data_IF_420110734569
#
_entry.id   IF_420110734569
#
_cell.length_a   1.000
_cell.length_b   1.000
_cell.length_c   1.000
_cell.angle_alpha   90.00
_cell.angle_beta   90.00
_cell.angle_gamma   90.00
#
_symmetry.space_group_name_H-M   'P 1'
#
loop_
_entity.id
_entity.type
_entity.pdbx_description
1 polymer ?
#
# COMPACT_ATOMS: atom_id res chain seq x y z
N UNK A 1 15.55 -9.24 -20.54
CA UNK A 1 15.65 -7.60 -20.78
C UNK A 1 14.65 -7.44 -20.14
N UNK A 2 14.57 -6.58 -19.02
CA UNK A 2 13.84 -5.76 -18.27
C UNK A 2 13.10 -4.36 -18.85
N UNK A 3 11.96 -4.04 -18.38
CA UNK A 3 11.67 -2.87 -19.08
C UNK A 3 10.57 -2.38 -18.10
N UNK A 4 10.95 -1.29 -17.62
CA UNK A 4 9.71 -0.61 -16.70
C UNK A 4 9.64 0.88 -16.90
N UNK A 5 8.44 0.66 -16.99
CA UNK A 5 7.29 1.88 -17.23
C UNK A 5 6.25 2.24 -16.59
N UNK A 6 6.74 3.80 -16.62
CA UNK A 6 5.68 4.60 -15.94
C UNK A 6 4.36 5.25 -16.81
N UNK A 7 3.23 5.05 -16.38
CA UNK A 7 1.67 5.84 -16.93
C UNK A 7 1.12 6.10 -15.90
N UNK A 8 0.45 7.33 -16.00
CA UNK A 8 -1.00 7.61 -15.33
C UNK A 8 -0.64 6.89 -13.52
N UNK A 9 0.10 7.19 -13.15
CA UNK A 9 0.77 6.66 -12.12
C UNK A 9 1.01 5.44 -11.30
N UNK A 10 0.78 4.42 -12.74
CA UNK A 10 1.02 3.23 -12.56
C UNK A 10 2.43 2.58 -13.21
N UNK A 11 3.14 1.59 -12.68
CA UNK A 11 4.44 1.36 -12.59
C UNK A 11 4.12 -0.21 -13.13
N UNK A 12 4.99 -0.31 -14.37
CA UNK A 12 5.04 -1.67 -15.22
C UNK A 12 6.39 -1.68 -14.98
N UNK A 13 6.44 -3.00 -14.97
CA UNK A 13 7.41 -4.15 -15.14
C UNK A 13 7.45 -5.27 -15.84
N UNK A 14 8.32 -5.43 -16.76
CA UNK A 14 7.68 -7.04 -17.34
C UNK A 14 9.39 -6.99 -17.59
N UNK A 15 9.71 -8.46 -17.65
CA UNK A 15 10.62 -9.49 -17.95
C UNK A 15 9.86 -10.24 -19.12
N UNK A 16 11.40 -9.77 -20.39
CA UNK A 16 10.80 -10.91 -21.46
C UNK A 16 11.80 -11.97 -21.82
N UNK A 17 10.96 -13.22 -21.99
CA UNK A 17 12.05 -14.29 -21.81
C UNK A 17 12.05 -14.81 -23.55
N UNK A 18 11.62 -14.43 -24.36
CA UNK A 18 11.32 -14.57 -25.85
C UNK A 18 12.96 -14.94 -26.51
N UNK A 19 13.56 -13.99 -26.02
CA UNK A 19 15.64 -14.29 -26.17
C UNK A 19 15.73 -15.67 -26.17
N UNK A 20 15.46 -15.79 -25.02
CA UNK A 20 15.48 -17.16 -24.22
C UNK A 20 15.51 -18.77 -24.72
N UNK A 21 14.10 -18.50 -25.07
CA UNK A 21 13.17 -19.52 -25.59
C UNK A 21 13.36 -19.55 -26.72
N UNK A 22 13.56 -18.71 -27.72
CA UNK A 22 14.65 -19.02 -29.11
C UNK A 22 15.74 -19.53 -29.01
N UNK A 23 16.29 -18.92 -28.14
CA UNK A 23 17.79 -20.20 -27.63
C UNK A 23 17.96 -21.43 -27.84
N UNK A 24 16.52 -21.66 -26.98
CA UNK A 24 16.00 -22.99 -26.62
C UNK A 24 15.87 -23.88 -27.80
N UNK A 25 15.27 -23.25 -28.49
CA UNK A 25 14.57 -23.70 -30.14
C UNK A 25 15.54 -24.02 -31.02
N UNK A 26 16.73 -23.46 -30.67
CA UNK A 26 17.57 -23.16 -31.68
C UNK A 26 18.78 -24.57 -31.41
N UNK A 27 19.00 -24.28 -29.97
CA UNK A 27 19.94 -25.46 -29.13
C UNK A 27 19.13 -26.67 -29.50
N UNK A 28 18.10 -27.24 -29.27
CA UNK A 28 17.24 -27.84 -29.27
C UNK A 28 17.20 -29.05 -30.93
N UNK A 29 17.22 -27.71 -31.89
CA UNK A 29 17.06 -28.23 -33.37
C UNK A 29 18.20 -28.80 -33.80
N UNK A 30 19.76 -27.95 -33.01
CA UNK A 30 20.65 -28.24 -33.12
C UNK A 30 20.73 -29.80 -32.73
N UNK A 31 20.76 -29.81 -31.75
CA UNK A 31 20.87 -31.55 -31.15
C UNK A 31 19.84 -32.72 -31.50
N UNK A 32 18.85 -32.20 -32.40
CA UNK A 32 17.82 -33.13 -32.98
C UNK A 32 18.65 -33.69 -34.35
N UNK A 33 19.39 -32.48 -34.66
CA UNK A 33 20.04 -32.84 -35.82
C UNK A 33 21.02 -33.77 -35.71
N UNK A 34 21.66 -33.09 -34.70
CA UNK A 34 23.32 -34.39 -34.17
C UNK A 34 22.77 -35.80 -34.32
N UNK A 35 21.64 -36.07 -33.44
CA UNK A 35 21.13 -36.92 -33.01
C UNK A 35 20.76 -38.18 -34.56
N UNK A 36 19.90 -37.32 -35.49
CA UNK A 36 19.93 -38.18 -36.73
C UNK A 36 21.31 -38.40 -37.12
N UNK A 37 22.66 -37.44 -37.40
CA UNK A 37 23.89 -37.75 -37.83
C UNK A 37 24.66 -39.27 -37.45
N UNK A 38 24.29 -39.19 -36.27
CA UNK A 38 24.93 -40.28 -35.50
C UNK A 38 24.19 -41.28 -35.56
N UNK A 39 22.57 -41.64 -36.35
CA UNK A 39 21.84 -42.77 -36.81
C UNK A 39 21.54 -43.30 -38.05
N UNK A 40 22.82 -42.38 -39.27
CA UNK A 40 22.50 -42.53 -40.30
C UNK A 40 21.21 -42.71 -41.16
N UNK A 41 19.95 -41.62 -40.47
CA UNK A 41 18.72 -41.92 -41.14
C UNK A 41 18.57 -40.97 -42.12
N UNK A 42 18.16 -42.10 -43.40
CA UNK A 42 17.60 -41.16 -44.62
C UNK A 42 16.46 -39.58 -44.41
N UNK A 43 16.72 -38.47 -45.03
CA UNK A 43 16.00 -37.63 -44.89
C UNK A 43 14.24 -37.79 -45.12
N UNK A 44 13.72 -38.47 -45.24
CA UNK A 44 12.17 -38.92 -45.94
C UNK A 44 11.99 -40.26 -44.58
N UNK A 45 12.64 -40.73 -44.26
CA UNK A 45 12.69 -41.99 -43.44
C UNK A 45 12.60 -40.94 -41.90
N UNK A 46 13.75 -39.95 -41.51
CA UNK A 46 13.63 -39.06 -40.53
C UNK A 46 11.91 -38.22 -40.69
N UNK A 47 11.67 -37.69 -41.42
CA UNK A 47 9.95 -36.95 -41.25
C UNK A 47 8.85 -38.34 -41.06
N UNK A 48 9.00 -38.88 -41.14
CA UNK A 48 7.82 -40.24 -41.24
C UNK A 48 8.14 -41.04 -39.86
N UNK A 49 9.10 -40.75 -39.29
CA UNK A 49 9.48 -41.82 -37.84
C UNK A 49 8.80 -41.22 -36.84
N UNK A 50 7.78 -41.97 -36.17
CA UNK A 50 6.91 -41.48 -34.88
C UNK A 50 7.75 -40.71 -33.65
N UNK A 51 9.11 -40.75 -33.70
CA UNK A 51 9.56 -40.25 -32.48
C UNK A 51 10.22 -38.73 -33.08
N UNK A 52 10.73 -38.40 -34.40
CA UNK A 52 10.80 -37.50 -34.68
C UNK A 52 9.50 -36.37 -34.80
N UNK A 53 8.68 -36.87 -35.48
CA UNK A 53 6.94 -36.15 -34.93
C UNK A 53 6.69 -36.34 -33.68
N UNK A 54 6.96 -36.70 -32.91
CA UNK A 54 6.79 -36.43 -30.91
C UNK A 54 7.62 -35.25 -30.89
N UNK A 55 9.14 -34.74 -31.24
CA UNK A 55 10.07 -34.04 -31.12
C UNK A 55 9.00 -32.85 -32.06
N UNK A 56 9.14 -32.80 -33.16
CA UNK A 56 8.28 -31.72 -33.70
C UNK A 56 7.27 -31.07 -33.48
N UNK A 57 5.69 -32.03 -32.65
CA UNK A 57 4.92 -31.40 -31.99
C UNK A 57 5.43 -30.63 -30.89
N UNK A 58 6.25 -31.34 -30.40
CA UNK A 58 6.78 -30.56 -28.65
C UNK A 58 7.54 -29.08 -28.77
N UNK A 59 8.12 -29.00 -29.94
CA UNK A 59 8.72 -27.87 -30.33
C UNK A 59 7.71 -26.59 -30.92
N UNK A 60 6.63 -27.40 -31.68
CA UNK A 60 5.06 -26.92 -31.83
C UNK A 60 4.55 -26.63 -30.30
N UNK A 61 4.73 -27.20 -29.80
CA UNK A 61 3.52 -26.84 -28.57
C UNK A 61 4.59 -25.62 -27.31
N UNK A 62 6.26 -25.76 -27.08
CA UNK A 62 6.40 -24.48 -26.32
C UNK A 62 6.50 -23.46 -27.08
N UNK A 63 7.09 -23.37 -28.38
CA UNK A 63 6.26 -22.39 -29.45
C UNK A 63 5.13 -21.67 -29.06
N UNK A 64 3.97 -22.17 -28.84
CA UNK A 64 2.87 -21.31 -28.62
C UNK A 64 2.97 -21.17 -27.01
N UNK A 65 3.01 -22.46 -26.58
CA UNK A 65 2.46 -22.07 -24.90
C UNK A 65 3.77 -21.72 -23.64
N UNK A 66 5.03 -21.76 -24.29
CA UNK A 66 6.12 -20.82 -23.57
C UNK A 66 5.97 -19.89 -22.86
N UNK A 67 6.37 -19.65 -21.60
CA UNK A 67 6.20 -18.47 -21.07
C UNK A 67 7.43 -17.46 -21.52
N UNK A 68 6.64 -16.25 -21.65
CA UNK A 68 7.06 -15.24 -22.69
C UNK A 68 7.64 -13.68 -22.01
N UNK A 69 6.68 -13.80 -21.10
CA UNK A 69 6.63 -12.37 -19.80
C UNK A 69 6.18 -12.88 -18.72
N UNK A 70 6.97 -12.06 -17.84
CA UNK A 70 5.99 -12.10 -16.81
C UNK A 70 6.23 -10.83 -16.24
N UNK A 71 5.19 -10.52 -15.51
CA UNK A 71 4.78 -8.62 -15.69
C UNK A 71 4.43 -8.49 -13.98
N UNK A 72 4.63 -7.11 -13.61
CA UNK A 72 4.22 -6.55 -12.44
C UNK A 72 3.21 -5.42 -12.43
N UNK A 73 2.65 -5.35 -12.02
CA UNK A 73 1.66 -4.26 -12.15
C UNK A 73 1.49 -3.46 -11.13
N UNK A 74 2.19 -2.23 -10.55
CA UNK A 74 2.28 -1.83 -9.42
C UNK A 74 0.94 -0.23 -9.71
N UNK A 75 0.06 -0.58 -8.88
CA UNK A 75 -0.92 0.51 -8.45
C UNK A 75 -1.13 0.92 -7.13
N UNK A 76 -2.15 1.88 -6.83
CA UNK A 76 -1.99 2.59 -5.77
C UNK A 76 -2.26 1.87 -4.46
N UNK A 77 -2.73 0.98 -4.70
CA UNK A 77 -2.94 -0.17 -3.02
C UNK A 77 -2.98 -1.96 -3.55
N UNK A 78 -2.77 -1.97 -4.74
CA UNK A 78 -2.00 -3.19 -5.06
C UNK A 78 -0.59 -3.65 -5.51
N UNK A 79 -0.26 -4.93 -5.60
CA UNK A 79 0.32 -5.08 -7.33
C UNK A 79 -0.38 -6.43 -8.05
N UNK A 80 -0.10 -6.37 -9.31
CA UNK A 80 -0.42 -7.33 -10.25
C UNK A 80 0.87 -7.93 -10.34
N UNK A 81 0.38 -9.36 -10.50
CA UNK A 81 1.88 -10.59 -10.69
C UNK A 81 0.84 -10.81 -11.69
N UNK A 82 1.75 -11.11 -13.22
CA UNK A 82 0.80 -11.90 -14.26
C UNK A 82 2.34 -12.71 -14.84
N UNK A 83 2.16 -13.84 -15.26
CA UNK A 83 2.76 -14.63 -16.46
C UNK A 83 1.68 -14.94 -17.83
N UNK A 84 2.45 -14.51 -18.75
CA UNK A 84 2.05 -14.25 -19.98
C UNK A 84 2.46 -15.00 -21.01
N UNK A 85 1.95 -16.20 -21.99
CA UNK A 85 2.27 -17.09 -22.95
C UNK A 85 2.78 -16.10 -24.34
N UNK A 86 3.91 -16.97 -25.54
CA UNK A 86 3.73 -16.50 -26.74
C UNK A 86 2.62 -16.29 -27.10
N UNK A 87 1.50 -17.02 -26.76
CA UNK A 87 0.24 -16.99 -27.86
C UNK A 87 -0.54 -15.51 -27.12
N UNK A 88 -0.35 -14.68 -26.20
CA UNK A 88 -0.49 -13.71 -25.20
C UNK A 88 -1.68 -13.79 -24.37
N UNK A 89 -1.71 -15.23 -24.34
CA UNK A 89 -2.67 -15.46 -23.43
C UNK A 89 -2.44 -15.05 -21.45
N UNK A 90 -2.89 -14.71 -20.92
CA UNK A 90 -2.42 -14.85 -19.16
C UNK A 90 -2.72 -16.26 -18.92
N UNK A 91 -1.78 -16.91 -18.00
CA UNK A 91 -1.81 -18.48 -18.02
C UNK A 91 -1.92 -17.88 -15.88
N UNK A 92 -1.32 -16.87 -15.53
CA UNK A 92 -1.60 -16.87 -13.90
C UNK A 92 -1.43 -15.76 -13.97
N UNK A 93 -2.20 -15.03 -13.13
CA UNK A 93 -2.37 -13.24 -12.95
C UNK A 93 -2.95 -13.54 -11.16
N UNK A 94 -2.40 -12.49 -10.51
CA UNK A 94 -2.49 -12.81 -8.65
C UNK A 94 -2.37 -11.13 -8.35
N UNK A 95 -3.38 -11.00 -7.82
CA UNK A 95 -3.41 -9.76 -7.03
C UNK A 95 -2.82 -9.86 -5.44
N UNK A 96 -2.11 -8.84 -5.02
CA UNK A 96 -1.45 -9.10 -3.87
C UNK A 96 -1.58 -7.37 -3.29
N UNK A 97 -2.20 -7.20 -2.32
CA UNK A 97 -2.21 -6.23 -1.61
C UNK A 97 -0.92 -5.45 -0.90
N UNK A 98 -0.64 -4.18 -1.58
CA UNK A 98 0.65 -3.81 -0.79
C UNK A 98 0.53 -3.73 1.07
N UNK A 99 -0.85 -3.25 1.67
CA UNK A 99 -0.57 -3.80 2.76
C UNK A 99 0.21 -5.14 3.34
N UNK A 100 -0.31 -6.87 2.42
CA UNK A 100 -0.27 -8.05 2.92
C UNK A 100 1.45 -8.18 2.88
N UNK A 101 2.23 -7.18 2.31
CA UNK A 101 3.73 -7.37 1.67
C UNK A 101 4.30 -7.09 3.01
N UNK A 102 5.45 -8.23 3.39
CA UNK A 102 6.17 -8.26 4.69
C UNK A 102 7.24 -7.65 4.26
N UNK A 103 7.73 -8.54 3.38
CA UNK A 103 9.70 -7.89 2.49
C UNK A 103 9.28 -8.88 1.57
N UNK A 104 10.82 -8.30 0.28
CA UNK A 104 10.76 -8.56 -0.99
C UNK A 104 12.34 -9.13 -0.77
N UNK A 105 12.95 -9.98 -1.09
CA UNK A 105 14.23 -10.72 -1.15
C UNK A 105 15.09 -11.45 -2.31
N UNK A 106 15.95 -11.36 -2.63
CA UNK A 106 16.62 -11.85 -3.54
C UNK A 106 16.84 -13.76 -3.50
N UNK A 107 16.68 -14.46 -4.01
CA UNK A 107 16.63 -16.12 -4.04
C UNK A 107 17.38 -16.37 -4.89
N UNK A 108 18.40 -17.12 -4.63
CA UNK A 108 19.22 -18.17 -6.08
C UNK A 108 18.87 -19.52 -5.14
N UNK A 109 18.46 -20.92 -6.19
CA UNK A 109 18.79 -21.81 -5.55
C UNK A 109 19.65 -22.61 -5.89
N UNK A 110 20.71 -23.23 -5.08
CA UNK A 110 21.54 -23.99 -5.20
C UNK A 110 21.38 -25.34 -5.38
N UNK A 111 21.33 -26.30 -5.99
CA UNK A 111 22.23 -27.69 -6.07
C UNK A 111 22.90 -28.24 -4.97
N UNK A 112 22.34 -27.96 -3.72
CA UNK A 112 23.37 -28.57 -2.68
C UNK A 112 24.85 -28.32 -2.52
N UNK A 113 25.26 -27.07 -2.16
CA UNK A 113 27.22 -27.32 -1.82
C UNK A 113 28.13 -27.25 -2.52
N UNK A 114 29.01 -26.12 -2.78
CA UNK A 114 30.38 -26.04 -3.09
C UNK A 114 30.47 -25.77 -4.82
N UNK A 115 30.54 -24.26 -4.86
CA UNK A 115 32.09 -23.98 -5.81
C UNK A 115 31.79 -22.46 -6.36
N UNK A 116 33.45 -22.13 -6.34
CA UNK A 116 33.34 -20.88 -6.57
C UNK A 116 34.09 -20.54 -7.95
N UNK A 117 34.30 -21.27 -8.67
CA UNK A 117 34.90 -21.73 -9.52
C UNK A 117 33.80 -22.01 -11.20
N UNK A 118 34.11 -21.32 -12.15
CA UNK A 118 33.82 -21.63 -13.93
C UNK A 118 33.03 -21.97 -14.38
N UNK A 119 31.95 -23.32 -13.18
CA UNK A 119 30.62 -23.51 -13.74
C UNK A 119 29.43 -22.50 -14.26
N UNK A 120 30.14 -21.98 -12.96
CA UNK A 120 28.89 -20.59 -13.14
C UNK A 120 27.77 -20.19 -14.93
N UNK A 121 28.67 -20.48 -15.56
CA UNK A 121 28.69 -20.00 -17.04
C UNK A 121 27.68 -21.53 -17.48
N UNK A 122 27.91 -22.54 -17.20
CA UNK A 122 27.03 -23.86 -17.54
C UNK A 122 26.04 -24.41 -17.22
N UNK A 123 25.37 -23.73 -15.78
CA UNK A 123 24.44 -23.80 -15.55
C UNK A 123 23.46 -23.17 -15.19
N UNK A 124 22.42 -22.16 -15.55
CA UNK A 124 21.69 -21.22 -14.70
C UNK A 124 21.00 -21.37 -13.99
N UNK A 125 21.76 -20.73 -12.68
CA UNK A 125 20.74 -20.51 -11.49
C UNK A 125 19.58 -19.93 -11.58
N UNK A 126 18.58 -20.71 -11.50
CA UNK A 126 17.13 -20.29 -10.74
C UNK A 126 16.95 -18.78 -9.76
N UNK A 127 17.08 -17.80 -10.45
CA UNK A 127 17.76 -16.99 -9.51
C UNK A 127 15.91 -16.12 -9.44
N UNK A 128 15.61 -15.31 -8.40
CA UNK A 128 14.09 -15.19 -8.73
C UNK A 128 14.03 -13.70 -7.37
N UNK A 129 12.94 -12.68 -7.48
CA UNK A 129 12.64 -11.83 -6.70
C UNK A 129 11.34 -12.61 -5.97
N UNK A 130 11.42 -12.82 -4.87
CA UNK A 130 10.49 -13.29 -3.62
C UNK A 130 9.86 -12.06 -3.25
N UNK A 131 8.59 -11.77 -3.47
CA UNK A 131 7.45 -11.24 -2.26
C UNK A 131 6.98 -12.35 -1.33
N UNK A 132 7.37 -11.80 -0.36
CA UNK A 132 6.65 -12.93 0.78
C UNK A 132 5.38 -11.83 1.51
N UNK A 133 4.30 -12.21 1.37
CA UNK A 133 2.71 -11.68 1.86
C UNK A 133 3.00 -12.85 3.30
N UNK A 134 1.72 -12.25 4.34
CA UNK A 134 0.96 -12.74 5.38
C UNK A 134 0.72 -14.11 5.06
N UNK A 135 0.29 -14.99 3.70
CA UNK A 135 -0.03 -15.69 3.30
C UNK A 135 0.78 -16.62 3.00
N UNK A 136 1.47 -16.21 1.96
CA UNK A 136 2.20 -17.12 0.64
C UNK A 136 3.19 -15.90 0.24
N UNK A 137 4.38 -16.79 -0.74
CA UNK A 137 5.33 -16.05 -1.10
C UNK A 137 5.48 -16.37 -2.88
N UNK A 138 5.45 -15.39 -3.11
CA UNK A 138 5.41 -14.96 -4.89
C UNK A 138 6.88 -15.41 -5.31
N UNK A 139 6.68 -15.48 -6.56
CA UNK A 139 8.54 -15.27 -7.07
C UNK A 139 7.79 -14.18 -8.39
N UNK A 140 9.02 -14.03 -8.73
CA UNK A 140 8.57 -13.10 -10.04
C UNK A 140 10.06 -12.80 -10.90
N UNK A 141 10.45 -12.83 -12.01
CA UNK A 141 11.73 -13.16 -13.05
C UNK A 141 12.74 -13.87 -12.42
N UNK A 142 12.31 -15.32 -13.14
CA UNK A 142 13.02 -16.52 -13.58
C UNK A 142 14.43 -16.00 -13.80
N UNK A 143 15.63 -16.24 -13.64
CA UNK A 143 17.03 -15.99 -14.09
C UNK A 143 16.80 -14.38 -14.04
N UNK A 144 16.37 -13.58 -12.90
CA UNK A 144 16.87 -12.10 -13.12
C UNK A 144 18.39 -11.63 -12.94
N UNK A 145 18.88 -10.66 -13.10
CA UNK A 145 20.27 -10.28 -12.85
C UNK A 145 19.77 -9.27 -11.56
N UNK A 146 21.12 -9.84 -10.69
CA UNK A 146 21.27 -9.00 -9.70
C UNK A 146 20.74 -7.25 -9.24
N UNK A 147 21.55 -6.56 -10.53
CA UNK A 147 21.15 -5.09 -10.64
C UNK A 147 20.42 -5.06 -11.04
N UNK A 148 19.49 -5.81 -11.94
CA UNK A 148 17.67 -5.89 -12.23
C UNK A 148 16.77 -5.65 -11.03
N UNK A 149 17.40 -7.08 -10.25
CA UNK A 149 16.87 -7.25 -9.04
C UNK A 149 16.81 -5.83 -8.29
N UNK A 150 17.49 -5.21 -7.73
CA UNK A 150 17.94 -4.33 -7.09
C UNK A 150 17.30 -3.02 -7.71
N UNK A 151 17.00 -2.73 -8.76
CA UNK A 151 15.95 -1.48 -9.19
C UNK A 151 14.43 -1.77 -8.91
N UNK A 152 14.01 -3.20 -9.24
CA UNK A 152 12.63 -3.52 -9.29
C UNK A 152 12.36 -3.65 -7.47
N UNK A 153 13.11 -4.06 -6.91
CA UNK A 153 13.33 -3.76 -5.59
C UNK A 153 12.87 -2.95 -4.84
N UNK A 154 13.83 -1.81 -4.89
CA UNK A 154 14.08 -0.62 -4.82
C UNK A 154 12.38 0.05 -4.90
N UNK A 155 11.96 0.08 -6.19
CA UNK A 155 10.45 0.90 -6.75
C UNK A 155 9.31 0.06 -5.65
N UNK A 156 9.71 -1.29 -5.66
CA UNK A 156 8.51 -2.03 -4.69
C UNK A 156 8.56 -1.54 -2.99
N UNK A 157 9.49 -1.46 -2.31
CA UNK A 157 9.91 -1.19 -1.35
C UNK A 157 9.41 0.45 -1.08
N UNK A 158 9.87 1.50 -1.99
CA UNK A 158 9.21 2.75 -1.56
C UNK A 158 7.79 2.52 -1.98
N UNK A 159 7.11 2.38 -2.56
CA UNK A 159 5.85 2.16 -2.87
C UNK A 159 5.19 1.33 -1.68
N UNK A 160 5.49 0.12 -0.99
CA UNK A 160 5.04 0.05 0.10
C UNK A 160 4.54 0.82 0.93
N UNK A 161 6.09 1.25 1.08
CA UNK A 161 6.55 2.29 2.40
C UNK A 161 5.60 3.55 2.31
N UNK A 162 5.06 3.81 1.09
CA UNK A 162 3.89 5.19 0.80
C UNK A 162 2.98 4.54 0.90
N UNK A 163 2.31 3.89 0.84
CA UNK A 163 0.81 3.36 0.62
C UNK A 163 0.88 3.07 2.26
N UNK A 164 1.43 2.09 3.25
CA UNK A 164 1.30 2.30 4.83
C UNK A 164 1.41 3.75 5.44
N UNK A 165 2.34 4.30 4.78
CA UNK A 165 2.12 5.51 5.83
C UNK A 165 0.74 6.64 5.30
N UNK A 166 0.23 6.31 3.83
CA UNK A 166 -1.05 7.06 3.64
C UNK A 166 -2.08 6.38 4.42
N UNK A 167 -2.02 4.88 4.29
CA UNK A 167 -3.27 3.93 5.23
C UNK A 167 -3.18 4.48 7.01
N UNK A 168 -1.87 5.04 7.35
CA UNK A 168 -2.09 5.27 8.99
C UNK A 168 -2.65 6.68 8.98
N UNK A 169 -2.37 7.20 8.00
CA UNK A 169 -2.86 9.08 7.90
C UNK A 169 -4.48 8.85 7.62
N UNK A 170 -4.88 7.92 7.45
CA UNK A 170 -6.40 7.83 6.53
C UNK A 170 -7.08 7.09 7.63
N UNK A 171 -6.65 6.50 8.99
CA UNK A 171 -7.10 5.88 9.41
C UNK A 171 -7.65 6.41 10.77
N UNK A 172 -5.95 7.12 11.06
CA UNK A 172 -6.53 8.40 11.99
C UNK A 172 -7.54 9.68 11.63
N UNK A 173 -7.45 10.10 10.80
CA UNK A 173 -8.27 10.56 9.89
C UNK A 173 -9.70 10.14 10.06
N UNK A 174 -9.89 8.88 9.67
CA UNK A 174 -11.56 8.18 10.03
C UNK A 174 -11.95 8.26 11.66
N UNK A 175 -10.48 7.25 12.27
CA UNK A 175 -11.12 7.27 14.03
C UNK A 175 -11.27 9.11 14.43
N UNK A 176 -10.89 9.99 13.93
CA UNK A 176 -11.51 11.21 14.41
C UNK A 176 -12.84 11.23 14.26
N UNK A 177 -13.44 11.36 12.77
CA UNK A 177 -14.75 10.86 12.22
C UNK A 177 -15.11 10.30 12.85
N UNK A 178 -15.02 8.90 13.26
CA UNK A 178 -16.16 8.22 13.82
C UNK A 178 -15.99 8.65 15.66
N UNK A 179 -14.91 8.74 16.03
CA UNK A 179 -15.27 9.86 17.58
C UNK A 179 -15.97 10.94 17.45
N UNK A 180 -15.97 11.77 16.24
CA UNK A 180 -16.72 13.46 16.07
C UNK A 180 -18.33 12.47 15.89
N UNK A 181 -18.80 11.73 15.03
CA UNK A 181 -20.18 11.23 14.83
C UNK A 181 -20.42 10.32 16.71
N UNK A 182 -19.84 9.61 16.90
CA UNK A 182 -19.91 9.43 18.41
C UNK A 182 -20.70 10.14 19.20
N UNK A 183 -19.78 11.42 19.05
CA UNK A 183 -20.16 12.53 19.81
C UNK A 183 -21.76 13.22 19.66
N UNK A 184 -21.81 13.40 18.60
CA UNK A 184 -22.87 14.19 17.29
C UNK A 184 -23.66 13.30 18.26
N UNK A 185 -24.15 11.66 18.56
CA UNK A 185 -24.87 11.09 18.19
C UNK A 185 -25.83 11.35 20.18
N UNK A 186 -24.80 11.67 21.03
CA UNK A 186 -25.29 12.12 22.15
C UNK A 186 -26.56 13.04 23.00
N UNK A 187 -27.03 13.25 23.94
CA UNK A 187 -27.84 14.21 24.00
C UNK A 187 -27.10 16.17 24.19
N UNK A 188 -27.65 16.62 24.37
CA UNK A 188 -27.05 18.26 24.45
C UNK A 188 -26.33 18.49 25.75
N UNK A 189 -27.14 17.77 26.89
CA UNK A 189 -26.16 17.95 27.77
C UNK A 189 -24.83 16.92 27.65
N UNK A 190 -24.66 15.88 27.58
CA UNK A 190 -23.86 14.63 27.58
C UNK A 190 -22.72 15.51 26.66
N UNK A 191 -22.99 15.87 25.40
CA UNK A 191 -21.89 16.99 24.26
C UNK A 191 -21.71 18.10 25.04
N UNK A 192 -22.31 18.51 25.44
CA UNK A 192 -21.80 19.56 26.40
C UNK A 192 -19.92 19.44 27.09
N UNK A 193 -20.73 18.34 28.29
CA UNK A 193 -19.79 18.01 28.76
C UNK A 193 -18.05 17.38 28.46
N UNK A 194 -18.17 16.66 27.41
CA UNK A 194 -17.54 16.11 26.33
C UNK A 194 -16.44 17.16 26.01
N UNK A 195 -17.19 18.50 25.25
CA UNK A 195 -17.06 19.58 24.29
C UNK A 195 -15.43 20.44 25.70
N UNK A 196 -16.05 20.08 26.63
CA UNK A 196 -15.64 20.67 28.12
C UNK A 196 -14.43 20.30 28.38
N UNK A 197 -14.23 18.72 28.73
CA UNK A 197 -13.02 17.70 28.88
C UNK A 197 -12.30 17.45 27.41
N UNK A 198 -12.82 17.91 26.33
CA UNK A 198 -11.38 17.96 24.94
C UNK A 198 -11.36 19.58 25.38
N UNK A 199 -11.82 20.67 25.59
CA UNK A 199 -10.96 21.74 26.03
C UNK A 199 -9.99 21.81 27.03
N UNK A 200 -10.24 20.95 27.97
CA UNK A 200 -9.45 20.76 29.37
C UNK A 200 -8.26 19.83 28.80
N UNK A 201 -8.68 18.49 27.88
CA UNK A 201 -7.34 18.04 27.90
C UNK A 201 -6.74 18.01 26.59
N UNK A 202 -6.98 18.90 25.64
CA UNK A 202 -6.35 19.17 24.74
C UNK A 202 -5.43 20.51 24.80
N UNK A 203 -6.10 21.36 25.59
CA UNK A 203 -5.47 23.01 26.21
C UNK A 203 -5.94 23.82 24.72
N UNK A 204 -6.87 23.60 24.47
CA UNK A 204 -6.98 24.12 22.75
C UNK A 204 -8.41 24.31 22.77
N UNK A 205 -8.82 25.59 22.47
CA UNK A 205 -10.02 25.51 21.28
C UNK A 205 -10.77 26.29 20.05
N UNK A 206 -11.53 26.07 19.80
CA UNK A 206 -11.67 26.79 18.67
C UNK A 206 -13.01 28.09 18.98
N UNK A 207 -12.78 29.16 18.67
CA UNK A 207 -13.57 30.19 19.32
C UNK A 207 -14.19 31.21 17.44
N UNK A 208 -15.59 31.58 17.82
CA UNK A 208 -16.16 31.99 16.00
C UNK A 208 -17.04 33.24 17.10
N UNK A 209 -16.65 34.13 16.59
CA UNK A 209 -17.47 35.24 17.06
C UNK A 209 -18.84 35.62 15.72
N UNK A 210 -19.66 35.06 16.17
CA UNK A 210 -21.30 35.19 15.40
C UNK A 210 -22.35 36.14 15.76
N UNK A 211 -22.00 37.80 15.13
CA UNK A 211 -23.04 38.72 15.68
C UNK A 211 -22.71 39.63 17.30
N UNK A 212 -23.67 39.32 18.47
CA UNK A 212 -23.63 39.41 19.05
C UNK A 212 -22.65 38.19 20.34
N UNK A 213 -22.77 36.91 20.02
CA UNK A 213 -22.71 35.69 20.40
C UNK A 213 -21.34 34.59 20.18
N UNK A 214 -20.26 34.37 21.46
CA UNK A 214 -19.62 33.59 21.31
C UNK A 214 -19.68 32.05 20.81
N UNK A 215 -19.09 31.45 19.65
CA UNK A 215 -19.29 29.73 19.48
C UNK A 215 -18.18 29.35 20.08
N UNK A 216 -17.98 28.36 20.72
CA UNK A 216 -16.99 27.49 21.15
C UNK A 216 -17.11 26.21 20.96
N UNK A 217 -16.25 25.30 20.56
CA UNK A 217 -16.16 24.20 20.20
C UNK A 217 -14.46 23.66 20.15
N UNK A 218 -14.16 22.27 20.91
CA UNK A 218 -12.70 21.64 20.61
C UNK A 218 -12.71 21.18 19.73
N UNK A 219 -13.70 20.17 19.42
CA UNK A 219 -13.73 19.16 18.72
C UNK A 219 -13.70 18.75 17.06
N UNK A 220 -14.00 19.88 16.88
CA UNK A 220 -14.41 20.31 15.13
C UNK A 220 -14.07 21.60 14.48
N UNK A 221 -13.14 22.08 13.59
CA UNK A 221 -12.69 22.97 13.23
C UNK A 221 -13.69 23.40 12.07
N UNK A 222 -14.75 24.83 12.82
CA UNK A 222 -15.63 25.45 11.69
C UNK A 222 -14.15 26.43 10.96
N UNK A 223 -15.15 26.29 9.71
CA UNK A 223 -14.15 27.04 8.11
C UNK A 223 -13.91 28.48 8.97
N UNK A 224 -15.02 29.21 9.97
CA UNK A 224 -14.82 30.56 10.56
C UNK A 224 -14.45 30.73 11.60
N UNK A 225 -13.97 29.54 12.37
CA UNK A 225 -12.99 29.70 13.92
C UNK A 225 -11.50 30.28 13.98
N UNK A 226 -11.20 30.63 15.09
CA UNK A 226 -9.79 30.76 15.25
C UNK A 226 -9.08 29.67 16.35
N UNK A 227 -8.35 29.37 15.96
CA UNK A 227 -7.63 28.19 17.55
C UNK A 227 -7.09 29.42 18.20
N UNK A 228 -7.01 28.99 19.53
CA UNK A 228 -6.45 29.88 20.85
C UNK A 228 -6.29 28.73 21.82
N UNK A 229 -5.17 28.90 22.59
CA UNK A 229 -5.00 28.26 23.30
C UNK A 229 -5.57 28.33 24.80
N UNK A 230 -6.39 27.58 25.35
CA UNK A 230 -7.32 27.34 26.86
C UNK A 230 -6.90 28.45 27.72
N UNK A 231 -5.12 28.64 28.01
CA UNK A 231 -5.08 29.73 28.36
C UNK A 231 -5.18 31.11 28.19
N UNK A 232 -4.74 31.31 26.88
CA UNK A 232 -5.35 32.61 26.25
C UNK A 232 -6.96 32.85 26.44
N UNK A 233 -6.96 32.28 26.18
CA UNK A 233 -8.66 31.97 26.01
C UNK A 233 -9.46 32.45 27.92
N UNK A 234 -8.82 31.49 28.25
CA UNK A 234 -9.08 31.59 30.02
C UNK A 234 -8.98 33.50 30.83
N UNK A 235 -7.98 33.79 30.30
CA UNK A 235 -7.64 34.76 30.79
C UNK A 235 -7.82 36.01 29.92
N UNK A 236 -8.55 36.17 28.64
CA UNK A 236 -8.64 37.28 28.20
C UNK A 236 -10.17 37.16 28.05
N UNK A 237 -11.27 36.37 28.18
CA UNK A 237 -12.62 36.07 27.79
C UNK A 237 -12.99 35.69 29.17
N UNK A 238 -13.00 33.94 29.69
CA UNK A 238 -13.68 34.06 30.91
C UNK A 238 -13.15 35.05 32.39
N UNK A 239 -11.97 35.41 32.30
CA UNK A 239 -11.99 35.73 33.81
C UNK A 239 -12.55 37.40 33.66
N UNK A 240 -12.37 37.96 32.61
CA UNK A 240 -13.05 38.94 32.29
C UNK A 240 -14.57 39.61 32.98
N UNK A 241 -14.78 40.32 33.55
CA UNK A 241 -15.80 41.13 34.15
C UNK A 241 -16.90 41.54 33.04
N UNK A 242 -16.17 41.92 32.01
CA UNK A 242 -17.01 42.97 30.80
C UNK A 242 -18.16 41.55 29.99
N UNK A 243 -17.23 40.23 30.25
CA UNK A 243 -17.61 39.09 29.58
C UNK A 243 -18.44 37.90 30.54
N UNK A 244 -18.47 38.45 31.17
CA UNK A 244 -19.40 37.13 32.31
C UNK A 244 -20.85 37.51 31.81
N UNK A 245 -21.65 38.07 31.50
CA UNK A 245 -23.08 38.06 31.07
C UNK A 245 -22.91 37.97 30.14
N UNK A 246 -22.10 37.18 28.83
CA UNK A 246 -22.29 37.24 27.14
C UNK A 246 -22.79 35.77 27.49
N UNK A 247 -23.36 35.57 26.43
CA UNK A 247 -24.19 34.59 25.66
C UNK A 247 -23.04 33.37 24.87
N UNK A 248 -22.79 32.72 25.57
CA UNK A 248 -21.59 31.77 24.65
C UNK A 248 -22.28 29.98 24.18
N UNK A 249 -22.11 30.12 23.21
CA UNK A 249 -23.16 28.30 22.02
C UNK A 249 -21.82 27.76 22.30
N UNK A 250 -21.98 26.60 23.01
CA UNK A 250 -20.73 25.32 23.31
C UNK A 250 -20.98 24.13 22.64
N UNK A 251 -20.71 23.98 21.04
CA UNK A 251 -21.14 23.13 20.34
C UNK A 251 -21.38 23.76 18.92
N UNK A 252 -21.43 22.73 17.92
CA UNK A 252 -21.52 22.27 16.56
C UNK A 252 -22.09 23.58 16.03
N UNK A 253 -21.52 23.95 14.66
CA UNK A 253 -21.92 25.01 13.99
C UNK A 253 -23.67 26.19 14.29
N UNK A 254 -23.81 26.10 15.63
CA UNK A 254 -24.87 27.00 15.91
C UNK A 254 -26.58 26.71 16.33
N UNK A 255 -26.79 25.36 15.94
CA UNK A 255 -27.65 24.76 16.20
C UNK A 255 -27.98 24.01 16.71
N UNK A 256 -26.79 22.96 17.34
CA UNK A 256 -27.35 22.20 18.53
C UNK A 256 -26.54 21.81 19.71
N UNK A 257 -25.74 23.27 19.81
CA UNK A 257 -24.47 23.51 21.16
C UNK A 257 -25.61 23.74 22.37
N UNK A 258 -25.06 23.88 23.19
CA UNK A 258 -25.71 24.46 24.69
C UNK A 258 -25.23 25.53 24.99
N UNK A 259 -26.60 26.63 25.05
CA UNK A 259 -26.23 28.19 25.51
C UNK A 259 -26.02 28.24 26.78
N UNK A 260 -25.13 28.73 27.33
CA UNK A 260 -24.98 29.17 28.36
C UNK A 260 -24.36 30.51 28.81
N UNK A 261 -23.89 30.86 30.01
CA UNK A 261 -23.48 32.35 29.94
C UNK A 261 -21.85 32.09 30.19
N UNK A 262 -20.78 33.09 29.89
CA UNK A 262 -19.38 32.85 30.00
C UNK A 262 -18.99 32.39 31.89
N UNK A 263 -19.70 33.07 32.36
CA UNK A 263 -19.85 32.82 34.05
C UNK A 263 -20.09 31.20 34.14
N UNK A 264 -21.27 30.86 33.78
CA UNK A 264 -21.42 29.62 33.93
C UNK A 264 -20.26 28.64 33.28
N UNK A 265 -20.41 28.73 32.13
CA UNK A 265 -19.11 28.04 31.26
C UNK A 265 -17.81 27.93 32.36
N UNK A 266 -17.15 28.88 32.96
CA UNK A 266 -15.74 28.85 33.58
C UNK A 266 -16.18 28.38 34.92
N UNK A 267 -17.29 28.16 35.43
CA UNK A 267 -17.75 27.45 36.56
C UNK A 267 -17.84 26.04 36.39
N UNK A 268 -18.34 25.41 35.67
CA UNK A 268 -18.16 24.18 34.53
C UNK A 268 -17.15 23.39 34.39
N UNK A 269 -15.78 24.07 33.62
CA UNK A 269 -15.13 23.98 33.16
C UNK A 269 -13.88 23.70 34.35
N UNK A 270 -14.07 24.62 35.43
CA UNK A 270 -13.83 24.51 36.86
C UNK A 270 -14.13 23.30 37.87
N UNK A 271 -15.21 23.19 37.98
CA UNK A 271 -15.31 21.90 38.24
C UNK A 271 -15.57 20.55 37.91
N UNK A 272 -15.09 20.78 36.84
CA UNK A 272 -14.48 19.15 35.74
C UNK A 272 -13.16 19.32 36.09
N UNK A 273 -12.34 20.42 36.34
CA UNK A 273 -10.85 20.29 36.34
C UNK A 273 -10.30 19.68 37.98
N UNK A 274 -11.84 20.64 38.48
CA UNK A 274 -11.45 20.11 40.56
C UNK A 274 -11.66 18.45 40.83
N UNK A 275 -12.89 18.22 39.97
CA UNK A 275 -12.79 16.55 40.23
C UNK A 275 -12.31 15.74 39.98
N UNK A 276 -11.72 16.36 38.51
CA UNK A 276 -10.44 15.20 38.07
C UNK A 276 -9.14 15.29 39.10
N UNK A 277 -8.70 16.50 39.90
CA UNK A 277 -7.60 16.50 40.70
C UNK A 277 -8.02 15.95 41.72
N UNK A 278 -9.42 15.74 42.55
CA UNK A 278 -9.54 15.33 43.72
C UNK A 278 -9.65 13.92 43.81
N UNK A 279 -9.23 13.41 42.21
CA UNK A 279 -8.58 11.50 41.98
C UNK A 279 -7.68 10.93 41.75
N UNK A 280 -6.59 12.30 41.33
CA UNK A 280 -5.16 11.72 41.54
C UNK A 280 -4.63 11.98 42.97
#
# INVERSE_FOLDING_TARGET
MIEITKENDEIKIVISYKKLIKVYQVCFLFFLILIFILFDFEFPAMILNPLSAMFFIYLILISFFGISYEKITIKENYILLEVIRNNKRICYSQKISLDEINKTYFKSSFLRGRSRDLLTYIFPFDRYLKIETNKKTYSFGKEIDYEDYLKINKILIEKVREYKAKKIILDKERNREEELEAIYKLGVEERYIEILNAIIDEEKLFISKKEENFLIDAINKSKDSQETDFYVFYVNYLSKKEYANQKVLVGYNGIDGKEVTMSKLKEDINKLRDDRSTFK
#
